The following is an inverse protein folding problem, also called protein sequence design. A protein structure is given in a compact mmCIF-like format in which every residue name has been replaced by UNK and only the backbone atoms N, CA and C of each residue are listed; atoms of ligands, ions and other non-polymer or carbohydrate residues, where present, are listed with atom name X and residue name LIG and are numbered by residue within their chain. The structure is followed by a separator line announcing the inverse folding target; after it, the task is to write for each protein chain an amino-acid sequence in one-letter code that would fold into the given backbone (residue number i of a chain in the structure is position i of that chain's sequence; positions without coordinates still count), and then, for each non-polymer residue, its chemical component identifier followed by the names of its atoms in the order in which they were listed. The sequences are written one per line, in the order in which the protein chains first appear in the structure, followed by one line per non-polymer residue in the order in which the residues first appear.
data_IF_151482003166
#
_entry.id   IF_151482003166
#
_cell.length_a   1.000
_cell.length_b   1.000
_cell.length_c   1.000
_cell.angle_alpha   90.00
_cell.angle_beta   90.00
_cell.angle_gamma   90.00
#
_symmetry.space_group_name_H-M   'P 1'
#
loop_
_entity.id
_entity.type
_entity.pdbx_description
1 polymer ?
#
# COMPACT_ATOMS: atom_id res chain seq x y z
N UNK A 1 -5.29 -24.88 -49.42
CA UNK A 1 -4.92 -25.44 -47.68
C UNK A 1 -4.01 -24.23 -47.01
N UNK A 2 -3.63 -23.50 -47.29
CA UNK A 2 -2.70 -22.20 -46.32
C UNK A 2 -3.58 -21.45 -46.17
N UNK A 3 -4.96 -20.84 -46.67
CA UNK A 3 -5.96 -20.13 -46.51
C UNK A 3 -6.79 -21.05 -44.96
N UNK A 4 -7.33 -22.52 -45.18
CA UNK A 4 -7.44 -23.22 -43.94
C UNK A 4 -6.97 -23.14 -42.27
N UNK A 5 -5.17 -23.43 -42.81
CA UNK A 5 -4.08 -23.03 -41.36
C UNK A 5 -4.14 -21.82 -40.84
N UNK A 6 -4.25 -20.74 -41.74
CA UNK A 6 -4.13 -19.38 -41.12
C UNK A 6 -5.55 -19.14 -40.18
N UNK A 7 -6.82 -19.60 -40.54
CA UNK A 7 -7.98 -19.42 -39.91
C UNK A 7 -7.62 -20.70 -39.08
N UNK A 8 -7.40 -21.50 -38.77
CA UNK A 8 -6.78 -22.59 -37.56
C UNK A 8 -6.16 -21.87 -36.68
N UNK A 9 -5.00 -20.69 -37.18
CA UNK A 9 -3.94 -20.46 -36.03
C UNK A 9 -4.65 -19.23 -35.31
N UNK A 10 -5.37 -18.27 -36.12
CA UNK A 10 -6.22 -17.27 -35.39
C UNK A 10 -7.15 -17.59 -34.59
N UNK A 11 -7.89 -18.70 -34.80
CA UNK A 11 -9.04 -19.06 -33.83
C UNK A 11 -8.27 -19.86 -32.78
N UNK A 12 -7.34 -20.64 -32.98
CA UNK A 12 -6.27 -21.08 -31.86
C UNK A 12 -5.97 -19.69 -30.91
N UNK A 13 -5.17 -18.49 -31.16
CA UNK A 13 -4.92 -17.76 -30.83
C UNK A 13 -6.06 -16.90 -29.97
N UNK A 14 -6.83 -16.73 -30.38
CA UNK A 14 -8.57 -15.97 -29.55
C UNK A 14 -9.17 -16.87 -28.86
N UNK A 15 -8.86 -17.89 -29.25
CA UNK A 15 -9.19 -19.07 -27.76
C UNK A 15 -7.96 -19.01 -26.54
N UNK A 16 -7.05 -19.26 -27.10
CA UNK A 16 -5.73 -18.64 -25.51
C UNK A 16 -6.37 -17.43 -24.96
N UNK A 17 -6.52 -16.37 -25.64
CA UNK A 17 -6.39 -14.73 -25.51
C UNK A 17 -7.64 -15.03 -24.67
N UNK A 18 -8.91 -15.23 -24.97
CA UNK A 18 -10.10 -15.19 -24.28
C UNK A 18 -9.65 -16.42 -22.79
N UNK A 19 -9.14 -17.48 -22.72
CA UNK A 19 -9.38 -18.48 -21.66
C UNK A 19 -8.14 -17.40 -21.03
N UNK A 20 -6.73 -16.97 -21.00
CA UNK A 20 -6.12 -15.83 -20.27
C UNK A 20 -7.40 -14.79 -19.64
N UNK A 21 -7.64 -14.58 -20.34
CA UNK A 21 -8.65 -12.89 -20.09
C UNK A 21 -9.74 -13.66 -18.88
N UNK A 22 -10.47 -14.53 -19.23
CA UNK A 22 -11.22 -15.43 -18.28
C UNK A 22 -10.20 -15.88 -17.01
N UNK A 23 -9.22 -16.47 -16.76
CA UNK A 23 -8.95 -16.53 -15.57
C UNK A 23 -8.07 -15.54 -15.28
N UNK A 24 -7.56 -14.07 -16.02
CA UNK A 24 -7.63 -13.10 -14.89
C UNK A 24 -8.76 -12.13 -14.21
N UNK A 25 -9.74 -12.42 -15.19
CA UNK A 25 -11.08 -12.13 -14.64
C UNK A 25 -11.85 -12.61 -13.18
N UNK A 26 -11.37 -14.15 -13.41
CA UNK A 26 -11.61 -15.30 -12.23
C UNK A 26 -10.45 -14.88 -11.21
N UNK A 27 -9.46 -14.65 -11.38
CA UNK A 27 -8.52 -14.13 -10.41
C UNK A 27 -8.62 -12.79 -9.63
N UNK A 28 -8.44 -11.84 -10.42
CA UNK A 28 -8.43 -10.77 -9.93
C UNK A 28 -9.86 -9.63 -10.14
N UNK A 29 -11.05 -10.01 -10.67
CA UNK A 29 -12.11 -9.90 -10.58
C UNK A 29 -12.56 -8.22 -11.82
N UNK A 30 -13.87 -8.26 -12.98
CA UNK A 30 -13.66 -7.02 -13.46
C UNK A 30 -13.30 -5.72 -13.14
N UNK A 31 -13.76 -5.17 -11.67
CA UNK A 31 -13.36 -4.36 -11.23
C UNK A 31 -11.53 -3.79 -11.39
N UNK A 32 -10.74 -4.54 -10.80
CA UNK A 32 -9.65 -4.65 -10.88
C UNK A 32 -9.24 -4.50 -12.55
N UNK A 33 -9.41 -4.77 -13.10
CA UNK A 33 -9.06 -5.15 -15.10
C UNK A 33 -9.48 -3.14 -15.28
N UNK A 34 -10.83 -3.23 -14.90
CA UNK A 34 -11.21 -1.69 -15.47
C UNK A 34 -10.33 -0.75 -15.05
N UNK A 35 -9.83 -0.95 -13.19
CA UNK A 35 -9.75 0.27 -12.86
C UNK A 35 -7.84 -0.09 -13.24
N UNK A 36 -7.29 -1.00 -13.30
CA UNK A 36 -6.29 -0.49 -14.02
C UNK A 36 -5.48 0.00 -15.54
N UNK A 37 -6.48 -0.69 -16.21
CA UNK A 37 -6.75 0.28 -17.86
C UNK A 37 -7.04 1.58 -17.54
N UNK A 38 -8.12 2.34 -16.77
CA UNK A 38 -8.18 3.84 -16.16
C UNK A 38 -7.23 4.16 -15.38
N UNK A 39 -6.32 3.68 -14.80
CA UNK A 39 -5.07 4.12 -13.94
C UNK A 39 -4.60 4.21 -14.94
N UNK A 40 -3.78 3.49 -15.94
CA UNK A 40 -2.70 3.81 -16.88
C UNK A 40 -3.21 4.83 -17.98
N UNK A 41 -4.75 4.65 -18.27
CA UNK A 41 -4.73 5.86 -19.11
C UNK A 41 -5.26 7.59 -18.57
N UNK A 42 -5.34 7.64 -17.45
CA UNK A 42 -5.61 8.81 -16.74
C UNK A 42 -4.48 9.13 -15.87
N UNK A 43 -3.22 8.40 -16.04
CA UNK A 43 -1.92 8.92 -14.97
C UNK A 43 -2.23 8.62 -13.65
N UNK A 44 -3.29 7.84 -13.17
CA UNK A 44 -2.76 7.62 -11.47
C UNK A 44 -2.26 7.13 -11.02
N UNK A 45 -1.80 6.01 -11.59
CA UNK A 45 -0.38 5.08 -11.43
C UNK A 45 0.42 5.34 -12.71
N UNK A 46 1.51 5.82 -11.83
CA UNK A 46 3.05 6.43 -12.64
C UNK A 46 3.78 5.62 -13.19
N UNK A 47 4.53 5.35 -14.34
CA UNK A 47 5.74 4.47 -14.34
C UNK A 47 6.80 4.23 -13.19
N UNK A 48 7.42 2.87 -12.91
CA UNK A 48 8.54 3.23 -11.97
C UNK A 48 9.51 3.69 -12.31
N UNK A 49 9.36 4.80 -11.71
CA UNK A 49 11.18 5.93 -11.74
C UNK A 49 11.68 5.46 -11.56
N UNK A 50 12.93 4.93 -11.81
CA UNK A 50 14.36 4.89 -11.09
C UNK A 50 15.91 5.64 -11.62
N UNK A 51 16.48 6.26 -10.55
CA UNK A 51 17.78 6.94 -11.57
C UNK A 51 18.60 5.98 -11.28
N UNK A 52 19.45 5.95 -12.52
CA UNK A 52 19.89 4.76 -12.59
C UNK A 52 21.70 5.18 -12.44
N UNK A 53 21.81 6.08 -12.32
CA UNK A 53 23.05 7.30 -11.86
C UNK A 53 23.07 6.83 -10.52
N UNK A 54 22.26 6.28 -9.32
CA UNK A 54 21.75 5.85 -8.04
C UNK A 54 22.90 4.82 -7.81
N UNK A 55 23.93 5.17 -6.53
CA UNK A 55 25.36 4.72 -5.84
C UNK A 55 24.80 3.96 -4.94
N UNK A 56 23.65 4.08 -4.11
CA UNK A 56 23.07 3.49 -2.66
C UNK A 56 23.69 2.24 -2.62
N UNK A 57 24.22 1.97 -1.90
CA UNK A 57 23.83 0.48 -1.32
C UNK A 57 23.12 -0.39 -1.32
N UNK A 58 22.69 -1.59 -0.77
CA UNK A 58 21.52 -2.63 -0.79
C UNK A 58 21.04 -2.38 0.64
N UNK A 59 21.94 -2.15 1.81
CA UNK A 59 21.15 -1.84 3.25
C UNK A 59 20.49 -0.53 2.86
N UNK A 60 21.36 0.73 2.49
CA UNK A 60 20.43 1.66 2.05
C UNK A 60 18.66 1.67 1.35
N UNK A 61 19.41 1.04 0.06
CA UNK A 61 18.43 1.05 -0.70
C UNK A 61 16.38 0.24 -0.16
N UNK A 62 17.42 -0.87 0.79
CA UNK A 62 16.32 -1.55 1.61
C UNK A 62 15.61 -0.70 2.73
N UNK A 63 16.65 0.34 3.47
CA UNK A 63 15.42 1.55 4.17
C UNK A 63 14.86 2.21 3.24
N UNK A 64 15.24 2.79 2.10
CA UNK A 64 14.17 3.17 1.23
C UNK A 64 12.54 2.80 1.00
N UNK A 65 13.14 1.80 0.24
CA UNK A 65 12.16 0.64 -0.18
C UNK A 65 11.25 0.57 0.71
N UNK A 66 10.81 0.73 1.77
CA UNK A 66 9.77 0.63 2.54
C UNK A 66 8.29 1.41 2.42
N UNK A 67 8.78 2.76 1.70
CA UNK A 67 7.82 3.87 1.35
C UNK A 67 7.42 3.11 -0.24
N UNK A 68 8.16 2.83 -0.97
CA UNK A 68 7.97 2.36 -2.82
C UNK A 68 6.90 2.34 -3.00
N UNK A 69 5.60 1.83 -1.90
CA UNK A 69 4.15 1.82 -2.77
C UNK A 69 3.62 3.21 -2.56
N UNK A 70 3.96 4.39 -1.75
CA UNK A 70 3.34 5.36 -1.66
C UNK A 70 4.72 6.73 -2.78
N UNK A 71 5.54 6.05 -2.92
CA UNK A 71 6.66 7.01 -3.99
C UNK A 71 6.12 6.55 -5.34
N UNK A 72 5.99 5.49 -5.57
CA UNK A 72 5.22 4.91 -7.15
C UNK A 72 4.08 5.50 -7.53
N UNK A 73 2.82 5.87 -6.12
CA UNK A 73 1.73 6.22 -6.11
C UNK A 73 1.95 7.56 -6.94
N UNK A 74 2.68 8.62 -6.01
CA UNK A 74 2.94 9.85 -6.51
C UNK A 74 4.16 9.67 -7.53
N UNK A 75 4.34 8.78 -8.75
CA UNK A 75 5.50 9.43 -9.51
C UNK A 75 7.09 9.21 -9.03
N UNK A 76 7.19 9.36 -7.76
CA UNK A 76 8.60 9.66 -7.65
C UNK A 76 9.73 8.36 -8.05
N UNK A 77 10.47 8.69 -7.36
CA UNK A 77 12.33 7.51 -7.83
C UNK A 77 12.02 6.94 -6.71
N UNK A 78 12.49 5.84 -6.85
CA UNK A 78 12.06 4.80 -6.04
C UNK A 78 13.10 4.12 -5.16
N UNK A 79 14.56 4.30 -5.88
CA UNK A 79 16.04 3.97 -5.58
C UNK A 79 16.93 5.18 -5.14
N UNK A 80 16.08 6.21 -4.50
CA UNK A 80 16.78 7.16 -3.92
C UNK A 80 16.62 8.13 -2.39
N UNK A 81 17.16 8.48 -1.13
CA UNK A 81 16.64 8.96 -0.37
C UNK A 81 15.33 10.12 -0.65
N UNK A 82 15.84 11.22 -1.51
CA UNK A 82 14.54 11.73 -2.17
C UNK A 82 13.58 11.22 -2.55
N UNK A 83 12.21 11.70 -2.20
CA UNK A 83 11.17 11.10 -3.13
C UNK A 83 11.19 11.22 -4.77
N UNK A 84 11.93 12.38 -4.85
CA UNK A 84 11.72 12.98 -6.32
C UNK A 84 10.68 13.41 -7.08
N UNK A 85 9.89 13.54 -5.97
CA UNK A 85 8.38 13.86 -6.29
C UNK A 85 9.00 15.95 -6.74
N UNK A 86 8.08 16.34 -7.48
CA UNK A 86 8.26 17.45 -7.69
C UNK A 86 8.19 18.36 -6.58
N UNK A 87 8.64 19.92 -6.46
CA UNK A 87 8.26 20.51 -5.19
C UNK A 87 6.77 21.18 -4.63
N UNK A 88 6.05 21.42 -5.86
CA UNK A 88 4.81 22.11 -5.34
C UNK A 88 3.70 20.91 -4.96
N UNK A 89 3.90 19.67 -5.91
CA UNK A 89 3.42 18.39 -5.77
C UNK A 89 3.62 18.05 -4.61
N UNK A 90 4.64 18.48 -4.01
CA UNK A 90 5.44 17.69 -2.59
C UNK A 90 4.22 18.55 -1.16
N UNK A 91 4.91 19.55 -1.64
CA UNK A 91 3.98 20.25 -0.57
C UNK A 91 2.67 20.53 -0.92
N UNK A 92 1.40 20.67 -1.56
CA UNK A 92 0.58 20.50 -2.07
C UNK A 92 -0.22 18.79 -0.98
N UNK A 93 0.29 18.04 -1.21
CA UNK A 93 0.49 16.92 -0.68
C UNK A 93 0.70 16.31 0.57
N UNK A 94 1.84 17.32 0.95
CA UNK A 94 1.73 17.31 2.66
C UNK A 94 0.74 18.13 2.89
N UNK A 95 0.42 19.12 2.93
CA UNK A 95 -0.77 19.66 3.20
C UNK A 95 -2.03 19.24 2.92
N UNK A 96 -2.22 18.73 1.97
CA UNK A 96 -3.82 18.75 1.57
C UNK A 96 -4.03 17.23 2.08
N UNK A 97 -3.06 16.23 1.72
CA UNK A 97 -3.49 14.63 2.03
C UNK A 97 -3.20 14.20 3.68
N UNK A 98 -2.07 14.64 4.54
CA UNK A 98 -1.13 14.47 5.62
C UNK A 98 -1.16 15.60 6.63
N UNK A 99 -1.90 17.02 6.14
CA UNK A 99 -2.14 17.71 7.22
C UNK A 99 -0.83 18.28 7.38
N UNK A 100 -0.01 18.37 7.23
CA UNK A 100 1.89 18.62 7.14
C UNK A 100 1.94 19.95 6.38
N UNK A 101 2.49 20.83 6.86
CA UNK A 101 2.63 22.31 6.34
C UNK A 101 3.71 22.90 7.33
N UNK A 102 4.45 22.33 8.21
CA UNK A 102 5.08 22.76 8.90
C UNK A 102 5.71 21.77 9.89
N UNK A 103 6.98 21.92 10.58
CA UNK A 103 8.20 21.28 11.32
C UNK A 103 7.13 20.74 12.42
N UNK A 104 6.23 20.95 12.89
CA UNK A 104 5.62 20.55 14.19
C UNK A 104 4.47 19.55 14.05
N UNK A 105 3.79 20.17 13.05
CA UNK A 105 2.89 19.05 12.39
C UNK A 105 3.81 17.74 11.92
N UNK A 106 4.74 18.05 11.23
CA UNK A 106 5.82 16.64 10.92
C UNK A 106 6.03 15.67 12.06
N UNK A 107 6.68 17.02 12.57
CA UNK A 107 7.19 15.36 14.07
C UNK A 107 5.59 14.85 14.61
N UNK A 108 4.91 15.49 14.95
CA UNK A 108 4.13 15.23 15.31
C UNK A 108 3.24 13.68 14.94
N UNK A 109 2.69 13.87 13.18
CA UNK A 109 2.52 12.79 12.54
C UNK A 109 3.56 11.38 12.53
N UNK A 110 4.72 12.11 12.43
CA UNK A 110 5.37 11.37 12.08
C UNK A 110 5.94 10.51 13.91
N UNK A 111 6.00 10.90 14.63
CA UNK A 111 6.24 10.43 16.29
C UNK A 111 4.95 8.92 16.00
N UNK A 112 3.55 9.70 15.22
CA UNK A 112 2.02 8.80 15.35
C UNK A 112 2.29 7.72 14.74
N UNK A 113 2.64 7.93 13.70
CA UNK A 113 3.15 6.82 12.76
C UNK A 113 4.00 5.52 13.19
N UNK A 114 4.80 6.39 14.28
CA UNK A 114 5.58 5.08 14.77
C UNK A 114 5.73 3.93 15.69
N UNK A 115 3.86 4.67 16.15
CA UNK A 115 3.03 3.47 17.29
C UNK A 115 2.44 2.87 16.31
N UNK A 116 2.60 2.73 15.01
CA UNK A 116 1.55 1.25 14.30
C UNK A 116 -0.09 1.96 14.84
N UNK A 117 -0.37 3.27 14.49
CA UNK A 117 -2.00 3.34 15.17
C UNK A 117 -3.06 2.91 14.11
N UNK A 118 -2.91 2.21 13.39
CA UNK A 118 -4.08 1.99 11.66
C UNK A 118 -4.07 0.38 12.81
N UNK A 119 -2.49 -0.32 12.81
CA UNK A 119 -3.09 -1.86 13.12
C UNK A 119 -3.56 -2.15 14.43
N UNK A 120 -3.50 -1.02 15.17
CA UNK A 120 -4.65 -1.14 16.52
C UNK A 120 -5.80 -0.90 16.51
N UNK A 121 -5.86 0.04 15.45
CA UNK A 121 -7.57 0.37 14.91
C UNK A 121 -8.13 -0.52 14.28
N UNK A 122 -7.33 -1.14 13.25
CA UNK A 122 -7.47 -2.54 12.81
C UNK A 122 -8.26 -3.57 13.25
N UNK A 123 -6.95 -3.90 14.74
CA UNK A 123 -7.27 -5.57 15.51
C UNK A 123 -8.94 -5.52 15.76
N UNK A 124 -9.01 -4.06 16.49
CA UNK A 124 -10.17 -3.53 16.91
C UNK A 124 -11.13 -4.11 15.97
N UNK A 125 -11.32 -3.51 15.26
CA UNK A 125 -12.22 -3.74 13.58
C UNK A 125 -12.71 -4.66 13.08
N UNK A 126 -11.39 -5.58 13.10
CA UNK A 126 -11.59 -7.14 12.14
C UNK A 126 -12.31 -7.89 13.41
N UNK A 127 -11.60 -7.47 14.70
CA UNK A 127 -12.42 -8.90 15.68
C UNK A 127 -13.80 -8.72 15.64
N UNK A 128 -14.33 -7.01 15.63
CA UNK A 128 -15.63 -6.71 15.70
C UNK A 128 -16.49 -7.24 14.33
N UNK A 129 -15.90 -7.18 13.32
CA UNK A 129 -15.95 -7.48 11.80
C UNK A 129 -16.51 -9.13 12.02
N UNK A 130 -15.83 -9.83 12.50
CA UNK A 130 -15.91 -11.49 12.51
C UNK A 130 -16.93 -11.61 14.01
N UNK A 131 -17.50 -11.18 14.75
CA UNK A 131 -18.92 -10.80 15.41
C UNK A 131 -20.07 -10.42 14.53
N UNK A 132 -20.10 -10.20 13.38
CA UNK A 132 -20.76 -9.72 12.59
C UNK A 132 -22.13 -8.93 12.95
N UNK A 133 -23.46 -8.78 13.71
CA UNK A 133 -23.94 -8.17 14.14
C UNK A 133 -23.85 -7.10 15.37
N UNK A 134 -23.18 -8.13 16.22
CA UNK A 134 -22.97 -7.59 17.52
C UNK A 134 -21.46 -6.94 17.73
N UNK A 135 -20.69 -6.74 16.45
CA UNK A 135 -19.65 -6.28 16.49
C UNK A 135 -19.74 -4.68 17.00
N UNK A 136 -20.62 -4.04 16.88
CA UNK A 136 -20.82 -2.94 16.97
C UNK A 136 -21.23 -2.67 18.55
N UNK A 137 -21.40 -3.50 19.29
CA UNK A 137 -22.01 -3.54 19.93
C UNK A 137 -20.86 -3.48 21.18
N UNK A 138 -20.34 -4.80 20.57
CA UNK A 138 -18.82 -5.05 21.07
C UNK A 138 -17.63 -4.33 21.31
N UNK A 139 -17.45 -3.70 20.36
CA UNK A 139 -16.98 -2.44 20.55
C UNK A 139 -17.13 -1.85 21.12
N UNK A 140 -18.46 -0.39 21.30
CA UNK A 140 -18.79 0.22 22.02
C UNK A 140 -19.05 -0.15 23.82
N UNK A 141 -18.67 -1.16 24.45
CA UNK A 141 -19.00 -2.04 26.03
C UNK A 141 -17.29 -2.72 25.58
N UNK A 142 -16.27 -2.32 24.86
CA UNK A 142 -14.71 -2.49 25.02
C UNK A 142 -14.49 -2.12 26.19
N UNK A 143 -13.71 -2.50 27.04
CA UNK A 143 -13.15 -2.17 28.76
C UNK A 143 -11.91 -0.91 27.71
N UNK A 144 -10.97 -1.68 26.59
CA UNK A 144 -9.93 -1.20 25.96
C UNK A 144 -9.89 0.58 25.08
N UNK A 145 -11.28 0.38 24.90
CA UNK A 145 -11.83 1.59 24.44
C UNK A 145 -13.01 2.52 25.02
N UNK A 146 -13.15 2.80 26.10
CA UNK A 146 -13.97 3.28 27.47
C UNK A 146 -13.42 4.05 27.28
N UNK A 147 -12.15 4.82 27.29
CA UNK A 147 -11.10 5.87 27.73
C UNK A 147 -11.56 7.10 26.53
N UNK A 148 -11.50 6.48 24.89
CA UNK A 148 -11.30 7.07 23.92
C UNK A 148 -12.84 7.09 22.94
N UNK A 149 -13.79 7.42 23.39
CA UNK A 149 -14.88 7.70 21.72
C UNK A 149 -14.61 7.86 20.48
N UNK A 150 -13.62 8.72 20.36
CA UNK A 150 -13.05 8.91 18.93
C UNK A 150 -12.27 7.38 18.38
N UNK A 151 -11.15 6.74 19.38
CA UNK A 151 -10.58 5.44 18.80
C UNK A 151 -12.09 4.15 18.73
N UNK A 152 -12.78 4.38 19.42
CA UNK A 152 -14.21 3.40 19.35
C UNK A 152 -14.54 3.61 17.93
N UNK A 153 -15.22 4.94 17.66
CA UNK A 153 -15.89 5.26 16.20
C UNK A 153 -15.06 5.50 15.39
N UNK A 154 -13.92 5.64 15.43
CA UNK A 154 -13.03 5.00 14.26
C UNK A 154 -12.55 3.32 13.92
N UNK A 155 -12.80 2.48 15.12
CA UNK A 155 -13.24 0.93 14.80
C UNK A 155 -13.91 0.76 14.70
N UNK A 156 -15.35 1.13 14.62
CA UNK A 156 -16.81 0.82 13.84
C UNK A 156 -16.03 1.36 12.44
N UNK A 157 -16.18 2.58 12.72
CA UNK A 157 -15.79 2.94 11.12
C UNK A 157 -15.75 2.31 9.82
N UNK A 158 -14.14 1.30 10.97
CA UNK A 158 -13.28 0.60 9.98
C UNK A 158 -14.13 -0.62 9.44
N UNK A 159 -14.05 -1.36 11.20
CA UNK A 159 -15.38 -2.55 10.68
C UNK A 159 -16.52 -2.36 9.23
N UNK A 160 -17.16 -1.30 9.65
CA UNK A 160 -17.93 -1.34 8.78
C UNK A 160 -17.26 -0.78 7.14
N UNK A 161 -16.10 -0.38 6.92
CA UNK A 161 -15.40 -0.51 5.72
C UNK A 161 -14.55 -1.89 5.10
N UNK A 162 -13.84 -3.15 6.23
CA UNK A 162 -13.80 -4.13 5.77
C UNK A 162 -15.01 -5.08 5.43
N UNK A 163 -16.57 -4.73 6.11
CA UNK A 163 -17.86 -5.54 5.49
C UNK A 163 -17.64 -4.57 4.11
N UNK A 164 -18.16 -3.82 3.76
CA UNK A 164 -18.36 -3.00 2.35
C UNK A 164 -16.86 -3.39 1.47
N UNK A 165 -15.79 -3.19 1.73
CA UNK A 165 -14.46 -3.81 1.07
C UNK A 165 -14.17 -4.63 0.66
N UNK A 166 -14.73 -6.26 1.39
CA UNK A 166 -14.41 -7.62 1.79
C UNK A 166 -14.06 -7.98 0.48
N UNK A 167 -15.10 -8.63 -0.42
CA UNK A 167 -14.95 -8.71 -2.07
C UNK A 167 -13.67 -7.74 -2.62
N UNK A 168 -13.69 -6.45 -2.95
CA UNK A 168 -12.87 -6.00 -3.60
C UNK A 168 -11.53 -6.32 -3.46
N UNK A 169 -11.41 -6.53 -1.83
CA UNK A 169 -10.34 -6.78 -1.34
C UNK A 169 -9.49 -7.97 -1.85
N UNK A 170 -11.18 -9.37 -1.63
CA UNK A 170 -10.17 -10.28 -2.10
C UNK A 170 -10.39 -10.75 -3.78
N UNK A 171 -11.08 -10.13 -4.36
CA UNK A 171 -11.09 -9.55 -5.98
C UNK A 171 -9.65 -9.06 -6.64
N UNK A 172 -9.14 -8.09 -5.70
CA UNK A 172 -7.69 -7.40 -5.64
C UNK A 172 -6.41 -8.18 -5.79
N UNK A 173 -7.01 -9.57 -5.56
CA UNK A 173 -5.94 -10.70 -4.70
C UNK A 173 -4.78 -9.78 -3.33
N UNK A 174 -5.18 -9.11 -2.97
CA UNK A 174 -4.85 -8.34 -1.33
C UNK A 174 -4.91 -10.02 -0.34
N UNK A 175 -5.53 -10.59 -0.49
CA UNK A 175 -6.27 -11.55 0.71
C UNK A 175 -6.84 -12.91 0.20
N UNK A 176 -6.96 -13.89 0.48
CA UNK A 176 -7.51 -14.72 -0.39
C UNK A 176 -8.72 -15.46 0.87
N UNK A 177 -8.73 -15.42 2.07
CA UNK A 177 -9.87 -15.46 2.74
C UNK A 177 -9.86 -14.46 4.14
N UNK A 178 -11.15 -14.60 4.65
CA UNK A 178 -11.17 -13.82 6.02
C UNK A 178 -9.77 -14.01 6.98
N UNK A 179 -9.79 -14.75 6.69
CA UNK A 179 -8.52 -15.38 8.05
C UNK A 179 -7.25 -14.80 7.61
N UNK A 180 -6.92 -15.02 6.50
CA UNK A 180 -5.69 -14.22 5.88
C UNK A 180 -5.68 -12.83 6.33
N UNK A 181 -6.50 -12.49 5.70
CA UNK A 181 -6.91 -10.90 5.93
C UNK A 181 -6.84 -10.47 7.31
N UNK A 182 -7.30 -11.36 8.46
CA UNK A 182 -7.03 -10.74 9.80
C UNK A 182 -5.12 -11.21 10.11
N UNK A 183 -4.28 -12.00 9.40
CA UNK A 183 -3.41 -12.22 9.36
C UNK A 183 -2.71 -10.97 8.90
N UNK A 184 -2.41 -10.93 7.82
CA UNK A 184 -1.71 -9.84 7.04
C UNK A 184 -1.52 -8.36 7.78
N UNK A 185 -3.15 -8.14 8.70
CA UNK A 185 -3.29 -6.84 9.48
C UNK A 185 -2.58 -5.70 8.70
N UNK A 186 -2.39 -4.40 8.66
CA UNK A 186 -2.32 -2.83 8.58
C UNK A 186 -0.63 -2.20 8.76
N UNK A 187 -0.23 -3.25 9.21
CA UNK A 187 1.04 -2.51 10.00
C UNK A 187 1.94 -2.04 8.83
N UNK A 188 2.19 -2.48 7.84
CA UNK A 188 2.56 -1.81 6.93
C UNK A 188 2.52 -0.66 6.04
N UNK A 189 1.12 -0.46 6.19
CA UNK A 189 0.83 0.81 6.03
C UNK A 189 1.03 2.16 6.66
N UNK A 190 1.29 1.57 7.84
CA UNK A 190 1.97 2.23 8.88
C UNK A 190 3.18 3.00 8.63
N UNK A 191 3.97 1.55 8.52
CA UNK A 191 5.24 1.45 8.30
C UNK A 191 5.85 2.30 6.75
N UNK A 192 5.20 2.16 5.90
CA UNK A 192 5.21 2.92 4.48
C UNK A 192 5.35 4.10 4.73
N UNK A 193 3.94 4.40 5.14
CA UNK A 193 3.42 5.98 5.32
C UNK A 193 4.66 6.84 6.44
N UNK A 194 5.42 6.07 7.43
CA UNK A 194 6.52 7.01 7.97
C UNK A 194 7.64 7.16 7.20
N UNK A 195 7.48 5.69 5.93
CA UNK A 195 9.09 6.00 5.37
C UNK A 195 8.76 6.98 4.98
N UNK A 196 7.68 6.88 4.04
CA UNK A 196 7.66 8.15 2.62
C UNK A 196 7.42 9.36 3.18
N UNK A 197 6.94 9.83 4.48
CA UNK A 197 6.31 11.19 4.76
C UNK A 197 7.61 11.95 5.22
N UNK A 198 8.51 10.82 5.79
CA UNK A 198 9.77 11.48 6.59
C UNK A 198 10.68 11.63 5.55
N UNK A 199 10.98 11.19 4.43
CA UNK A 199 11.82 11.65 3.14
C UNK A 199 10.89 12.96 2.28
N UNK A 200 9.80 13.18 2.27
CA UNK A 200 8.97 14.70 1.97
C UNK A 200 9.52 15.33 2.69
N UNK A 201 8.96 15.19 3.88
CA UNK A 201 9.34 16.57 5.11
C UNK A 201 10.80 16.52 5.29
N UNK A 202 11.79 15.36 4.93
CA UNK A 202 13.28 15.86 4.93
C UNK A 202 13.44 16.95 3.84
N UNK A 203 12.68 16.72 2.21
CA UNK A 203 12.94 17.16 0.85
C UNK A 203 12.32 18.44 1.12
N UNK A 204 11.40 18.82 2.22
CA UNK A 204 10.59 20.21 2.40
C UNK A 204 11.28 21.05 3.44
N UNK A 205 12.52 20.05 4.09
CA UNK A 205 12.96 21.18 5.20
C UNK A 205 12.43 21.39 6.31
N UNK A 206 11.35 20.26 6.92
CA UNK A 206 10.63 20.41 7.83
C UNK A 206 11.28 19.25 9.20
N UNK A 207 12.42 18.41 8.36
CA UNK A 207 13.29 17.76 9.49
C UNK A 207 14.30 17.53 8.75
N UNK A 208 15.47 17.11 9.51
CA UNK A 208 16.59 17.22 8.79
C UNK A 208 16.84 15.79 8.47
N UNK A 209 18.31 15.42 7.53
CA UNK A 209 18.39 13.87 7.18
C UNK A 209 18.69 12.86 8.71
N UNK A 210 19.26 13.51 9.80
CA UNK A 210 18.88 12.36 10.84
C UNK A 210 17.93 12.44 11.40
N UNK A 211 17.12 13.05 11.36
CA UNK A 211 15.65 12.87 11.63
C UNK A 211 14.88 12.05 10.92
N UNK A 212 15.05 11.97 9.40
CA UNK A 212 14.39 11.17 8.47
C UNK A 212 15.20 10.26 8.83
N UNK A 213 16.54 9.76 8.77
CA UNK A 213 17.19 8.21 8.94
C UNK A 213 16.52 7.77 10.51
N UNK A 214 15.97 8.15 11.84
CA UNK A 214 15.53 7.47 12.65
C UNK A 214 14.39 6.84 12.07
N UNK A 215 13.55 7.93 12.15
CA UNK A 215 12.22 7.51 11.04
C UNK A 215 12.21 6.55 10.02
N UNK A 216 13.40 6.63 9.15
CA UNK A 216 13.41 5.48 8.02
C UNK A 216 14.10 4.07 8.89
N UNK A 217 14.78 3.89 10.04
CA UNK A 217 15.10 2.81 10.35
C UNK A 217 14.11 2.14 11.10
N UNK A 218 13.55 2.94 12.00
CA UNK A 218 12.28 2.42 12.62
C UNK A 218 10.63 2.05 11.75
N UNK A 219 10.79 2.45 10.77
CA UNK A 219 9.92 1.72 9.60
C UNK A 219 10.14 0.26 8.89
N UNK A 220 11.99 0.27 9.26
CA UNK A 220 12.22 -0.90 8.54
C UNK A 220 12.02 -1.80 9.85
N UNK A 221 12.57 -1.35 10.72
CA UNK A 221 12.25 -2.53 12.22
C UNK A 221 10.78 -2.82 12.62
N UNK A 222 10.10 -2.01 12.17
CA UNK A 222 7.96 -2.28 12.39
C UNK A 222 8.07 -3.09 11.14
N UNK A 223 8.62 -3.23 9.80
CA UNK A 223 8.10 -4.53 8.50
C UNK A 223 9.18 -5.65 8.66
N UNK A 224 10.28 -5.48 9.27
CA UNK A 224 11.11 -6.52 9.35
C UNK A 224 10.67 -7.36 10.84
N UNK A 225 10.15 -6.57 12.13
CA UNK A 225 9.38 -7.88 12.65
C UNK A 225 8.16 -8.32 12.66
N UNK A 226 7.08 -7.83 11.79
CA UNK A 226 6.40 -7.76 11.21
C UNK A 226 6.11 -8.67 10.10
N UNK A 227 6.81 -9.16 8.78
CA UNK A 227 6.65 -9.64 7.82
C UNK A 227 8.00 -10.35 7.47
N UNK A 228 8.59 -11.38 6.75
CA UNK A 228 9.35 -12.13 5.81
C UNK A 228 9.69 -11.66 4.39
N UNK A 229 8.90 -11.54 3.96
CA UNK A 229 9.20 -11.46 2.52
C UNK A 229 8.19 -9.77 2.03
N UNK A 230 8.50 -9.61 1.00
CA UNK A 230 8.05 -8.09 -0.13
C UNK A 230 6.33 -8.56 -0.38
N UNK A 231 5.94 -9.50 -0.80
CA UNK A 231 4.59 -9.73 -0.64
C UNK A 231 4.01 -9.63 0.37
N UNK A 232 4.32 -10.34 1.40
CA UNK A 232 3.12 -10.12 2.88
C UNK A 232 2.92 -8.57 3.11
N UNK A 233 4.44 -7.87 3.01
CA UNK A 233 4.37 -6.38 3.21
C UNK A 233 3.33 -5.59 2.51
N UNK A 234 3.76 -5.87 0.80
CA UNK A 234 2.92 -5.36 -0.10
C UNK A 234 1.37 -5.15 -0.06
N UNK A 235 0.64 -6.80 0.31
CA UNK A 235 -0.36 -7.07 0.98
C UNK A 235 -0.75 -5.69 1.41
N UNK A 236 -0.44 -6.42 3.10
CA UNK A 236 -0.71 -5.39 4.13
C UNK A 236 -1.09 -4.58 3.74
N UNK A 237 0.40 -3.52 3.30
CA UNK A 237 -0.02 -2.10 2.41
C UNK A 237 -1.17 -1.88 1.96
N UNK A 238 -0.86 -2.74 0.96
CA UNK A 238 -2.63 -2.56 0.08
C UNK A 238 -3.86 -2.73 0.77
N UNK A 239 -3.86 -3.93 1.77
CA UNK A 239 -5.03 -3.77 2.98
C UNK A 239 -5.27 -2.18 3.61
N UNK A 240 -4.74 -1.74 4.48
CA UNK A 240 -4.42 -0.16 4.90
C UNK A 240 -4.56 0.67 3.88
N UNK A 241 -4.28 0.92 2.63
CA UNK A 241 -4.67 1.84 1.92
C UNK A 241 -6.04 1.48 1.17
N UNK A 242 -6.60 0.23 1.67
CA UNK A 242 -7.86 -0.15 0.81
C UNK A 242 -9.03 0.29 2.01
N UNK A 243 -8.55 0.24 3.41
CA UNK A 243 -9.58 0.67 4.30
C UNK A 243 -9.61 2.86 4.06
N UNK A 244 -8.96 3.35 3.58
CA UNK A 244 -8.97 4.46 3.44
C UNK A 244 -9.23 4.86 2.21
N UNK A 245 -8.91 4.17 0.82
CA UNK A 245 -9.22 4.27 -0.40
C UNK A 245 -9.37 3.33 -1.39
N UNK A 246 -9.07 3.08 -2.56
CA UNK A 246 -10.27 2.05 -3.70
C UNK A 246 -8.67 0.99 -3.27
N UNK A 247 -8.77 -0.08 -3.16
CA UNK A 247 -8.17 -1.41 -3.00
C UNK A 247 -7.33 -1.74 -4.06
N UNK A 248 -7.86 -1.34 -5.47
CA UNK A 248 -7.18 -1.81 -6.78
C UNK A 248 -6.09 -1.02 -7.02
N UNK A 249 -6.02 0.36 -6.49
CA UNK A 249 -4.85 1.01 -6.83
C UNK A 249 -3.65 0.45 -6.23
N UNK A 250 -3.94 0.61 -4.95
CA UNK A 250 -2.45 0.12 -4.70
C UNK A 250 -1.98 -1.68 -4.65
N UNK A 251 -3.12 -2.19 -4.92
CA UNK A 251 -2.70 -3.73 -5.41
C UNK A 251 -2.09 -3.82 -6.63
N UNK A 252 -2.16 -2.84 -7.86
CA UNK A 252 -1.77 -2.65 -9.02
C UNK A 252 -0.31 -2.19 -8.56
N UNK A 253 0.17 -1.11 -7.95
CA UNK A 253 1.15 -0.79 -7.63
C UNK A 253 1.84 -2.08 -6.65
N UNK A 254 1.22 -2.65 -6.13
CA UNK A 254 1.97 -3.78 -5.23
C UNK A 254 2.77 -4.73 -6.53
N UNK A 255 1.96 -5.43 -7.42
CA UNK A 255 2.19 -6.18 -7.91
C UNK A 255 3.30 -5.42 -9.59
N UNK A 256 3.16 -4.37 -9.46
CA UNK A 256 4.30 -3.84 -10.49
C UNK A 256 5.90 -4.05 -9.55
N UNK A 257 5.97 -3.48 -8.15
CA UNK A 257 7.10 -3.64 -7.48
C UNK A 257 7.31 -4.87 -7.05
N UNK A 258 6.21 -6.04 -7.19
CA UNK A 258 6.51 -7.26 -7.11
C UNK A 258 7.60 -7.74 -8.20
N UNK A 259 7.20 -7.45 -9.51
CA UNK A 259 7.52 -7.91 -10.59
C UNK A 259 8.02 -7.15 -11.73
N UNK A 260 8.35 -6.01 -11.74
CA UNK A 260 9.11 -5.34 -12.97
C UNK A 260 10.18 -5.22 -12.60
N UNK A 261 11.28 -5.60 -13.56
CA UNK A 261 12.95 -6.16 -13.23
C UNK A 261 13.50 -4.47 -12.93
N UNK A 262 13.07 -3.76 -12.96
CA UNK A 262 13.88 -2.47 -12.64
C UNK A 262 13.36 -1.93 -11.10
N UNK A 263 12.36 -2.82 -10.49
CA UNK A 263 11.94 -2.50 -9.21
C UNK A 263 12.70 -2.82 -8.51
N UNK A 264 13.38 -1.85 -7.73
CA UNK A 264 14.31 -1.95 -6.26
C UNK A 264 13.75 -3.67 -5.62
N UNK A 265 12.60 -4.20 -5.40
CA UNK A 265 12.26 -5.17 -4.48
C UNK A 265 12.39 -6.35 -5.35
N UNK A 266 12.72 -5.88 -7.02
CA UNK A 266 13.54 -7.32 -7.29
C UNK A 266 14.89 -7.47 -6.95
N UNK A 267 15.57 -7.14 -6.85
CA UNK A 267 17.07 -7.25 -6.12
C UNK A 267 17.51 -6.95 -4.87
N UNK A 268 16.70 -6.39 -4.11
CA UNK A 268 16.81 -6.29 -2.51
C UNK A 268 15.90 -7.35 -2.01
N UNK A 269 16.69 -8.17 -1.38
CA UNK A 269 16.19 -9.36 -0.18
C UNK A 269 15.99 -8.48 1.06
N UNK A 270 14.47 -9.45 1.00
CA UNK A 270 14.37 -8.95 2.60
C UNK A 270 15.07 -9.88 3.42
N UNK A 271 15.56 -9.36 4.45
CA UNK A 271 16.52 -9.63 5.92
C UNK A 271 16.31 -9.20 6.87
#
# INVERSE_FOLDING_TARGET
MIEQTTISIAALIATIITVWALLKIKKHGLAYISCRKNHMANGCCHDLRIDETSTYSEEELSLYSIGNLHVGKFGGTLNTLGTGIDATERTSMLQQDFGIDNRDRAIKKLKWLSTAPSQLTFHFAYEAYLKGKEGENWLRNSKELADSKELCDECIMQMKKIKRQYKEIINAGIADSEYELGLLGVIAWDAGQLNFLSRACMEQGYINKDECMICLDAAYKMSHEAFSNWKDFAHSYALGFALYGDATCMAYMAEQLLNAKQSPWSYIKWE
#
